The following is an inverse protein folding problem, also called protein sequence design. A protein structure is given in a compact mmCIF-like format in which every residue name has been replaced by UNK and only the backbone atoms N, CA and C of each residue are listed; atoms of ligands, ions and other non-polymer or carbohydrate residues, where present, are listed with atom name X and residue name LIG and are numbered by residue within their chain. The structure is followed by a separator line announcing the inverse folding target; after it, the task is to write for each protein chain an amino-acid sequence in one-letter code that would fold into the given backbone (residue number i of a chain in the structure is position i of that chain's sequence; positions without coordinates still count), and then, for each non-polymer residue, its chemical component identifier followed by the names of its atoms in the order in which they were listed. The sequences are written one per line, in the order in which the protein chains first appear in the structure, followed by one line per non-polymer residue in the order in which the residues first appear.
data_IF_928493272770
#
_entry.id   IF_928493272770
#
_cell.length_a   1.000
_cell.length_b   1.000
_cell.length_c   1.000
_cell.angle_alpha   90.00
_cell.angle_beta   90.00
_cell.angle_gamma   90.00
#
_symmetry.space_group_name_H-M   'P 1'
#
loop_
_entity.id
_entity.type
_entity.pdbx_description
1 polymer ?
#
# COMPACT_ATOMS: atom_id res chain seq x y z
N UNK A 1 -7.66 30.29 -14.19
CA UNK A 1 -8.42 29.79 -14.03
C UNK A 1 -7.96 28.83 -13.37
N UNK A 2 -8.79 27.87 -12.24
CA UNK A 2 -8.48 26.49 -12.07
C UNK A 2 -8.83 25.76 -12.52
N UNK A 3 -8.20 24.51 -13.47
CA UNK A 3 -8.96 23.13 -13.87
C UNK A 3 -8.77 22.28 -13.09
N UNK A 4 -9.68 21.54 -12.77
CA UNK A 4 -9.60 20.60 -12.27
C UNK A 4 -9.63 19.39 -13.00
N UNK A 5 -9.12 18.04 -13.25
CA UNK A 5 -9.45 16.78 -14.03
C UNK A 5 -9.24 15.51 -13.31
N UNK A 6 -9.89 14.63 -13.27
CA UNK A 6 -10.19 13.54 -12.75
C UNK A 6 -10.00 12.36 -13.55
N UNK A 7 -8.90 11.68 -13.44
CA UNK A 7 -8.61 10.55 -14.48
C UNK A 7 -8.98 9.03 -13.39
N UNK A 8 -10.01 8.55 -13.86
CA UNK A 8 -10.43 7.27 -14.13
C UNK A 8 -9.98 6.17 -14.41
N UNK A 9 -9.52 4.86 -13.45
CA UNK A 9 -8.88 3.98 -14.10
C UNK A 9 -7.20 3.28 -13.88
N UNK A 10 -6.64 2.61 -14.02
CA UNK A 10 -5.30 1.94 -13.14
C UNK A 10 -4.32 3.14 -13.01
N UNK A 11 -3.79 3.38 -11.96
CA UNK A 11 -2.42 4.19 -11.55
C UNK A 11 -1.47 4.52 -12.93
N UNK A 12 -0.98 3.20 -13.10
CA UNK A 12 0.06 3.21 -14.35
C UNK A 12 -0.28 4.07 -15.15
N UNK A 13 -1.87 3.67 -16.02
CA UNK A 13 -2.59 4.04 -17.17
C UNK A 13 -2.28 5.54 -16.72
N UNK A 14 -3.05 6.06 -15.97
CA UNK A 14 -3.42 7.15 -15.43
C UNK A 14 -2.18 7.78 -15.77
N UNK A 15 -0.64 7.78 -14.99
CA UNK A 15 0.19 8.50 -14.91
C UNK A 15 0.87 8.40 -16.32
N UNK A 16 0.43 7.72 -17.28
CA UNK A 16 1.19 7.38 -18.78
C UNK A 16 1.05 8.57 -19.63
N UNK A 17 -0.41 8.89 -19.00
CA UNK A 17 -1.17 9.91 -19.79
C UNK A 17 -0.11 11.37 -19.59
N UNK A 18 -0.03 11.57 -18.47
CA UNK A 18 1.11 12.86 -17.98
C UNK A 18 2.11 12.74 -18.32
N UNK A 19 2.50 14.23 -18.92
CA UNK A 19 3.74 14.78 -19.74
C UNK A 19 4.90 14.01 -18.43
N UNK A 20 6.12 14.60 -19.19
CA UNK A 20 7.28 14.34 -17.83
C UNK A 20 7.52 15.53 -17.20
N UNK A 21 8.14 15.58 -16.07
CA UNK A 21 8.36 16.98 -15.20
C UNK A 21 6.92 17.99 -15.60
N UNK A 22 5.86 17.59 -15.61
CA UNK A 22 4.66 18.51 -15.72
C UNK A 22 3.94 18.69 -13.97
N UNK A 23 4.00 17.76 -12.53
CA UNK A 23 3.56 18.35 -11.79
C UNK A 23 3.87 18.53 -10.72
N UNK A 24 3.67 19.32 -10.44
CA UNK A 24 5.06 20.51 -8.91
C UNK A 24 4.77 20.02 -7.37
N UNK A 25 3.48 18.79 -7.53
CA UNK A 25 3.20 18.59 -6.06
C UNK A 25 2.18 16.79 -6.43
N UNK A 26 2.84 15.77 -5.65
CA UNK A 26 1.92 14.75 -5.59
C UNK A 26 1.84 14.48 -4.05
N UNK A 27 0.62 14.45 -3.81
CA UNK A 27 0.16 13.69 -2.27
C UNK A 27 -0.95 12.70 -2.26
N UNK A 28 -0.17 11.16 -1.44
CA UNK A 28 -1.00 10.41 -1.84
C UNK A 28 -0.66 9.31 -0.37
N UNK A 29 -1.28 8.34 -0.40
CA UNK A 29 -2.11 7.23 0.24
C UNK A 29 -2.07 6.03 -0.61
N UNK A 30 -1.12 5.67 -0.63
CA UNK A 30 -1.17 3.58 -1.69
C UNK A 30 -1.63 2.79 -0.75
N UNK A 31 -2.32 2.04 -1.34
CA UNK A 31 -2.83 0.42 -0.69
C UNK A 31 -1.99 -0.11 0.26
N UNK A 32 -2.28 -0.31 1.69
CA UNK A 32 -1.37 -1.36 2.27
C UNK A 32 -1.71 -2.50 1.71
N UNK A 33 -0.52 -3.33 2.05
CA UNK A 33 -0.18 -4.66 1.87
C UNK A 33 -1.23 -5.44 3.09
N UNK A 34 -2.12 -6.00 2.44
CA UNK A 34 -2.75 -7.49 3.00
C UNK A 34 -3.96 -6.38 3.98
N UNK A 35 -4.08 -5.11 3.73
CA UNK A 35 -4.90 -4.23 4.63
C UNK A 35 -6.68 -4.14 4.10
N UNK A 36 -6.47 -4.23 2.93
CA UNK A 36 -8.41 -3.97 2.39
C UNK A 36 -8.10 -4.60 0.90
N UNK A 37 -9.38 -5.34 0.38
CA UNK A 37 -10.23 -5.89 -0.72
C UNK A 37 -10.98 -4.84 -1.14
N UNK A 38 -11.20 -4.10 -2.64
CA UNK A 38 -11.73 -3.29 -2.69
C UNK A 38 -12.75 -3.82 -4.39
N UNK A 39 -12.21 -5.30 -4.33
CA UNK A 39 -12.79 -6.05 -5.18
C UNK A 39 -12.71 -6.35 -6.46
N UNK A 40 -11.64 -5.43 -6.87
CA UNK A 40 -11.38 -4.58 -8.48
C UNK A 40 -10.23 -5.82 -8.42
N UNK A 41 -9.85 -6.36 -9.75
CA UNK A 41 -9.00 -7.55 -10.49
C UNK A 41 -7.40 -6.89 -10.53
N UNK A 42 -6.48 -7.28 -9.98
CA UNK A 42 -5.39 -6.60 -10.33
C UNK A 42 -5.04 -5.17 -9.35
N UNK A 43 -6.24 -4.98 -7.88
CA UNK A 43 -5.69 -4.34 -7.10
C UNK A 43 -4.11 -4.05 -6.52
N UNK A 44 -3.66 -3.18 -6.48
CA UNK A 44 -2.28 -3.36 -5.67
C UNK A 44 -2.80 -3.36 -4.00
N UNK A 45 -1.87 -3.90 -3.38
CA UNK A 45 -2.15 -4.78 -1.92
C UNK A 45 -2.25 -5.72 -1.80
N UNK A 46 -2.96 -6.47 -2.60
CA UNK A 46 -3.30 -7.87 -2.76
C UNK A 46 -2.37 -9.06 -2.88
N UNK A 47 -1.19 -8.62 -3.12
CA UNK A 47 0.29 -9.67 -3.89
C UNK A 47 -0.08 -10.47 -2.31
N UNK A 48 0.72 -11.50 -3.30
CA UNK A 48 0.89 -12.96 -2.40
C UNK A 48 2.22 -12.88 -1.51
N UNK A 49 3.51 -12.12 -1.61
CA UNK A 49 4.66 -11.90 -1.18
C UNK A 49 4.77 -10.25 -0.95
N UNK A 50 4.94 -9.65 0.32
CA UNK A 50 5.41 -8.09 0.34
C UNK A 50 6.40 -7.67 -0.80
N UNK A 51 7.60 -8.72 -1.70
CA UNK A 51 8.41 -8.43 -2.35
C UNK A 51 7.30 -7.89 -3.44
N UNK A 52 6.83 -9.09 -3.79
CA UNK A 52 6.30 -8.62 -4.59
C UNK A 52 5.36 -7.57 -4.86
N UNK A 53 4.51 -6.88 -3.80
CA UNK A 53 3.77 -5.59 -3.36
C UNK A 53 4.59 -4.46 -3.70
N UNK A 54 6.25 -4.39 -2.89
CA UNK A 54 6.89 -3.44 -2.77
C UNK A 54 7.70 -3.21 -4.65
N UNK A 55 7.81 -4.50 -5.38
CA UNK A 55 8.34 -4.05 -7.11
C UNK A 55 6.93 -3.36 -7.50
N UNK A 56 5.57 -3.70 -7.24
CA UNK A 56 4.76 -3.16 -7.79
C UNK A 56 4.49 -1.13 -7.45
N UNK A 57 4.77 -1.18 -5.96
CA UNK A 57 4.99 0.00 -5.80
C UNK A 57 5.68 0.76 -6.14
N UNK A 58 7.53 0.18 -6.39
CA UNK A 58 8.38 0.84 -7.51
C UNK A 58 8.33 1.26 -8.67
N UNK A 59 7.61 0.17 -9.27
CA UNK A 59 7.14 0.66 -10.38
C UNK A 59 6.30 1.86 -10.79
N UNK A 60 4.76 2.39 -9.79
CA UNK A 60 4.11 3.20 -9.61
C UNK A 60 4.88 4.52 -9.17
N UNK A 61 5.97 4.80 -8.11
CA UNK A 61 6.56 5.55 -7.88
C UNK A 61 7.88 5.82 -9.23
N UNK A 62 8.21 5.15 -9.67
CA UNK A 62 9.30 5.39 -11.04
C UNK A 62 8.15 6.07 -11.95
N UNK A 63 7.23 6.43 -12.22
CA UNK A 63 6.22 7.19 -13.20
C UNK A 63 6.14 8.13 -11.97
N UNK A 64 5.50 8.35 -10.58
CA UNK A 64 5.49 9.52 -10.26
C UNK A 64 6.53 10.34 -10.63
N UNK A 65 7.86 10.15 -10.76
CA UNK A 65 9.07 10.72 -10.28
C UNK A 65 9.44 10.94 -11.68
N UNK A 66 8.74 10.88 -12.89
CA UNK A 66 8.40 10.75 -14.20
C UNK A 66 7.67 11.82 -14.37
N UNK A 67 6.82 12.17 -14.32
CA UNK A 67 5.75 13.15 -14.45
C UNK A 67 5.94 14.36 -13.38
N UNK A 68 7.00 14.04 -12.24
CA UNK A 68 7.06 15.29 -10.93
C UNK A 68 8.38 16.11 -11.39
N UNK A 69 7.66 17.33 -11.88
CA UNK A 69 9.21 18.40 -11.32
C UNK A 69 10.18 17.86 -10.50
N UNK A 70 11.53 18.59 -11.23
CA UNK A 70 12.92 18.53 -10.87
C UNK A 70 12.67 19.19 -8.70
N UNK A 71 12.09 20.35 -9.24
CA UNK A 71 11.54 21.15 -7.76
C UNK A 71 10.56 20.62 -7.27
N UNK A 72 9.81 19.68 -7.63
CA UNK A 72 8.38 19.06 -7.10
C UNK A 72 8.58 17.94 -5.95
N UNK A 73 7.43 18.05 -5.47
CA UNK A 73 7.02 17.41 -3.95
C UNK A 73 6.66 16.41 -4.31
N UNK A 74 6.91 14.91 -3.17
CA UNK A 74 6.12 13.70 -2.84
C UNK A 74 6.16 13.76 -1.61
N UNK A 75 4.64 13.59 -1.24
CA UNK A 75 4.19 13.45 -0.04
C UNK A 75 3.50 12.51 0.45
N UNK A 76 4.17 11.18 0.97
CA UNK A 76 3.94 9.72 0.81
C UNK A 76 3.18 9.29 2.46
N UNK A 77 1.67 8.84 2.66
CA UNK A 77 1.74 8.47 3.83
C UNK A 77 1.62 6.99 3.55
N UNK A 78 2.15 6.32 3.99
CA UNK A 78 2.46 4.55 4.26
C UNK A 78 2.30 4.18 5.85
N UNK A 79 1.81 3.25 5.42
CA UNK A 79 1.81 2.85 7.21
C UNK A 79 3.20 1.59 7.09
N UNK A 80 3.82 1.49 8.03
CA UNK A 80 4.75 0.57 9.03
C UNK A 80 4.22 -0.01 10.19
N UNK A 81 4.39 -1.33 10.45
CA UNK A 81 4.65 -2.08 11.67
C UNK A 81 5.97 -2.17 12.40
N UNK A 82 6.35 -1.41 13.64
CA UNK A 82 7.01 -2.06 14.86
C UNK A 82 7.37 -3.50 14.97
N UNK A 83 8.72 -3.33 14.77
CA UNK A 83 9.02 -4.70 15.41
C UNK A 83 8.83 -5.36 16.68
N UNK A 84 7.81 -6.58 16.96
CA UNK A 84 7.30 -6.68 17.58
C UNK A 84 6.00 -6.48 17.80
N UNK A 85 5.12 -6.22 16.66
CA UNK A 85 3.81 -5.36 17.14
C UNK A 85 3.01 -7.16 16.63
N UNK A 86 3.69 -7.62 15.89
CA UNK A 86 3.14 -9.20 15.15
C UNK A 86 3.24 -9.56 16.57
N UNK A 87 3.57 -9.49 18.04
CA UNK A 87 3.61 -10.60 18.96
C UNK A 87 2.28 -9.98 19.99
N UNK A 88 2.06 -8.34 19.62
CA UNK A 88 0.89 -8.01 20.30
C UNK A 88 -0.22 -7.77 19.98
N UNK A 89 -0.37 -8.24 18.47
CA UNK A 89 -1.73 -8.17 17.64
C UNK A 89 -2.62 -9.64 18.04
N UNK A 90 -2.01 -10.03 18.75
CA UNK A 90 -2.83 -11.39 19.50
C UNK A 90 -3.80 -10.99 20.80
N UNK A 91 -3.01 -9.94 21.37
CA UNK A 91 -4.50 -9.33 22.00
C UNK A 91 -5.73 -8.82 22.02
N UNK A 92 -5.57 -8.20 20.48
CA UNK A 92 -7.45 -7.77 20.08
C UNK A 92 -7.81 -9.10 19.81
N UNK A 93 -7.55 -10.28 19.57
CA UNK A 93 -8.58 -11.25 19.65
C UNK A 93 -8.58 -12.69 20.89
N UNK A 94 -8.61 -12.24 21.83
CA UNK A 94 -9.16 -13.15 22.69
C UNK A 94 -10.71 -12.58 22.90
N UNK A 95 -10.52 -11.42 22.48
CA UNK A 95 -12.23 -11.11 23.05
C UNK A 95 -12.91 -11.16 21.31
N UNK A 96 -12.78 -11.81 20.28
CA UNK A 96 -13.22 -12.16 18.99
C UNK A 96 -13.53 -11.30 18.44
N UNK A 97 -13.46 -9.79 18.49
CA UNK A 97 -13.93 -8.39 18.02
C UNK A 97 -13.38 -7.90 16.79
N UNK A 98 -11.84 -8.27 16.23
CA UNK A 98 -11.87 -7.53 15.37
C UNK A 98 -11.12 -7.82 14.11
N UNK A 99 -11.34 -9.24 13.73
CA UNK A 99 -11.70 -9.48 12.26
C UNK A 99 -12.85 -9.40 11.44
N UNK A 100 -13.22 -8.38 10.56
CA UNK A 100 -14.28 -8.59 10.12
C UNK A 100 -14.13 -9.83 9.62
N UNK A 101 -15.35 -10.68 9.47
CA UNK A 101 -15.79 -12.42 8.81
C UNK A 101 -15.61 -12.16 7.02
N UNK A 102 -15.40 -10.78 6.51
CA UNK A 102 -14.94 -10.54 5.27
C UNK A 102 -13.22 -10.52 4.24
N UNK A 103 -12.42 -10.60 5.80
CA UNK A 103 -11.50 -10.88 5.37
C UNK A 103 -10.64 -11.96 5.48
N UNK A 104 -11.09 -13.42 5.29
CA UNK A 104 -10.99 -14.60 5.32
C UNK A 104 -9.92 -14.86 3.78
N UNK A 105 -10.44 -14.19 3.16
CA UNK A 105 -9.35 -14.02 2.44
C UNK A 105 -7.36 -13.40 2.30
N UNK A 106 -7.30 -12.73 3.79
CA UNK A 106 -6.27 -12.34 4.32
C UNK A 106 -5.61 -13.43 5.23
N UNK A 107 -6.24 -13.89 5.53
CA UNK A 107 -6.09 -15.00 6.74
C UNK A 107 -4.57 -15.98 5.95
N UNK A 108 -4.64 -16.08 5.31
CA UNK A 108 -3.36 -16.71 4.25
C UNK A 108 -2.29 -15.55 3.80
N UNK A 109 -2.63 -14.45 3.99
CA UNK A 109 -1.52 -13.51 3.42
C UNK A 109 -0.83 -13.25 4.49
N UNK A 110 -0.68 -13.17 5.94
CA UNK A 110 -0.69 -12.87 7.28
C UNK A 110 0.81 -13.99 7.32
N UNK A 111 1.71 -13.58 6.61
CA UNK A 111 2.96 -14.71 7.21
C UNK A 111 3.22 -15.23 8.23
N UNK A 112 3.71 -16.05 8.26
CA UNK A 112 3.64 -17.15 9.61
C UNK A 112 3.89 -16.24 10.82
N UNK A 113 2.99 -16.75 12.32
CA UNK A 113 2.80 -15.91 13.51
C UNK A 113 4.82 -15.79 13.81
N UNK A 114 5.52 -15.04 13.66
CA UNK A 114 6.85 -14.60 14.34
C UNK A 114 6.83 -15.45 15.30
N UNK A 115 8.08 -16.65 14.90
CA UNK A 115 8.40 -17.46 16.41
C UNK A 115 9.06 -16.74 17.10
N UNK A 116 8.69 -17.11 18.56
CA UNK A 116 9.13 -16.87 19.96
C UNK A 116 10.20 -16.51 19.99
N UNK A 117 11.17 -16.64 19.00
CA UNK A 117 12.39 -16.12 19.61
C UNK A 117 12.64 -14.62 18.97
N UNK A 118 11.55 -13.94 18.55
CA UNK A 118 11.49 -12.42 18.77
C UNK A 118 11.28 -12.04 20.53
N UNK A 119 10.95 -12.74 21.31
CA UNK A 119 10.88 -12.12 22.72
C UNK A 119 12.21 -12.42 23.33
N UNK A 120 13.33 -12.64 22.52
CA UNK A 120 14.64 -13.12 23.59
C UNK A 120 15.44 -12.00 23.30
N UNK A 121 15.36 -10.86 22.67
CA UNK A 121 16.54 -10.29 22.65
C UNK A 121 15.75 -8.63 23.16
#
# INVERSE_FOLDING_TARGET
MTEHRIIQGDVLEGLRTLPDNSIQCCVTSPPYWGLRNYGVDGQIGLEKTPEEYVAKMVEVFREVRRVLRDDGTLWLNLGDSYAGSGCGSNDYREDGASISKNDEKYQGQQGEPVSSSCLER
#
